data_IF_045105278223
#
_entry.id   IF_045105278223
#
_cell.length_a   1.000
_cell.length_b   1.000
_cell.length_c   1.000
_cell.angle_alpha   90.00
_cell.angle_beta   90.00
_cell.angle_gamma   90.00
#
_symmetry.space_group_name_H-M   'P 1'
#
loop_
_entity.id
_entity.type
_entity.pdbx_description
1 polymer ?
#
# COMPACT_ATOMS: atom_id res chain seq x y z
N UNK A 1 -7.91 -19.42 -14.96
CA UNK A 1 -8.25 -18.72 -16.20
C UNK A 1 -9.17 -17.85 -15.15
N UNK A 2 -10.07 -18.17 -14.22
CA UNK A 2 -10.93 -16.82 -13.60
C UNK A 2 -9.99 -15.79 -13.18
N UNK A 3 -8.27 -16.23 -12.45
CA UNK A 3 -7.41 -14.76 -11.79
C UNK A 3 -7.01 -14.21 -12.90
N UNK A 4 -6.96 -15.02 -14.02
CA UNK A 4 -6.40 -13.67 -15.25
C UNK A 4 -7.57 -12.83 -15.58
N UNK A 5 -8.60 -13.22 -15.91
CA UNK A 5 -10.08 -12.62 -15.66
C UNK A 5 -10.21 -11.33 -14.71
N UNK A 6 -10.32 -11.88 -13.90
CA UNK A 6 -10.09 -11.02 -12.14
C UNK A 6 -8.57 -9.56 -12.57
N UNK A 7 -7.89 -9.85 -12.65
CA UNK A 7 -6.25 -9.02 -13.22
C UNK A 7 -6.91 -8.05 -14.26
N UNK A 8 -7.75 -8.74 -15.42
CA UNK A 8 -7.55 -8.15 -16.82
C UNK A 8 -8.85 -6.48 -16.07
N UNK A 9 -10.02 -7.38 -15.49
CA UNK A 9 -10.81 -6.56 -14.48
C UNK A 9 -10.69 -5.22 -14.00
N UNK A 10 -9.63 -5.54 -12.92
CA UNK A 10 -9.09 -4.47 -12.04
C UNK A 10 -8.40 -3.59 -13.22
N UNK A 11 -7.29 -4.20 -14.00
CA UNK A 11 -6.61 -3.20 -14.76
C UNK A 11 -7.60 -2.54 -15.88
N UNK A 12 -8.48 -3.02 -16.21
CA UNK A 12 -9.21 -2.00 -17.24
C UNK A 12 -9.86 -0.83 -16.56
N UNK A 13 -10.34 -1.21 -15.26
CA UNK A 13 -11.20 -0.24 -14.45
C UNK A 13 -10.09 0.89 -14.06
N UNK A 14 -8.49 0.28 -13.51
CA UNK A 14 -7.82 1.42 -13.28
C UNK A 14 -7.51 2.30 -14.51
N UNK A 15 -7.54 1.69 -15.60
CA UNK A 15 -7.11 2.35 -16.86
C UNK A 15 -8.11 3.04 -17.72
N UNK A 16 -9.75 2.65 -16.73
CA UNK A 16 -10.60 3.71 -17.30
C UNK A 16 -10.65 5.33 -16.81
N UNK A 17 -9.77 5.38 -16.21
CA UNK A 17 -9.27 6.54 -14.84
C UNK A 17 -10.28 7.23 -14.62
N UNK A 18 -10.98 6.47 -13.67
CA UNK A 18 -12.05 6.60 -12.75
C UNK A 18 -11.66 7.69 -11.91
N UNK A 19 -12.71 8.81 -12.31
CA UNK A 19 -12.56 10.36 -11.02
C UNK A 19 -11.83 10.13 -9.42
N UNK A 20 -12.35 8.88 -8.80
CA UNK A 20 -12.58 8.57 -7.82
C UNK A 20 -11.63 6.87 -7.93
N UNK A 21 -10.85 6.65 -7.08
CA UNK A 21 -10.49 4.65 -6.85
C UNK A 21 -10.56 4.57 -5.47
N UNK A 22 -11.28 3.88 -4.94
CA UNK A 22 -11.78 2.97 -3.65
C UNK A 22 -10.26 2.67 -3.46
N UNK A 23 -10.16 2.59 -2.24
CA UNK A 23 -9.53 2.51 -0.94
C UNK A 23 -8.89 0.30 -1.48
N UNK A 24 -9.73 -0.21 -1.80
CA UNK A 24 -9.98 -2.01 -2.02
C UNK A 24 -8.54 -2.35 -3.08
N UNK A 25 -9.30 -1.21 -4.18
CA UNK A 25 -8.46 -1.21 -5.30
C UNK A 25 -6.63 -1.51 -5.17
N UNK A 26 -6.14 -0.38 -4.56
CA UNK A 26 -4.49 -1.06 -4.17
C UNK A 26 -4.82 -2.62 -3.31
N UNK A 27 -5.68 -2.98 -2.63
CA UNK A 27 -5.51 -3.80 -1.98
C UNK A 27 -5.39 -4.98 -2.93
N UNK A 28 -6.80 -5.07 -3.77
CA UNK A 28 -6.80 -6.20 -4.93
C UNK A 28 -5.39 -6.39 -5.87
N UNK A 29 -4.85 -5.09 -6.32
CA UNK A 29 -3.84 -4.96 -6.78
C UNK A 29 -2.44 -5.58 -6.47
N UNK A 30 -2.39 -5.78 -4.86
CA UNK A 30 -1.07 -6.81 -4.14
C UNK A 30 -1.85 -8.11 -4.38
N UNK A 31 -3.03 -8.42 -3.80
CA UNK A 31 -3.43 -9.56 -3.77
C UNK A 31 -3.05 -10.22 -5.35
N UNK A 32 -3.25 -9.90 -6.55
CA UNK A 32 -2.66 -10.27 -7.71
C UNK A 32 -1.42 -10.10 -8.22
N UNK A 33 -0.62 -9.50 -7.54
CA UNK A 33 0.79 -9.53 -7.37
C UNK A 33 1.10 -8.46 -8.16
N UNK A 34 0.68 -7.14 -8.17
CA UNK A 34 0.90 -5.99 -8.41
C UNK A 34 1.50 -4.90 -7.25
N UNK A 35 2.10 -5.53 -6.33
CA UNK A 35 2.77 -5.06 -4.94
C UNK A 35 3.19 -3.07 -5.88
N UNK A 36 4.24 -3.18 -6.12
CA UNK A 36 4.46 -2.31 -6.63
C UNK A 36 3.76 -0.54 -7.19
N UNK A 37 2.73 -1.24 -8.08
CA UNK A 37 1.88 -0.55 -8.91
C UNK A 37 0.47 -0.80 -7.58
N UNK A 38 0.10 -1.23 -6.73
CA UNK A 38 -0.58 -0.76 -5.79
C UNK A 38 -0.30 -0.05 -5.15
N UNK A 39 0.54 0.45 -4.73
CA UNK A 39 1.47 1.24 -3.45
C UNK A 39 1.47 2.51 -4.45
N UNK A 40 1.76 2.37 -5.60
CA UNK A 40 1.54 3.52 -6.07
C UNK A 40 0.54 3.97 -6.55
N UNK A 41 -0.58 3.31 -7.40
CA UNK A 41 -1.91 4.09 -6.92
C UNK A 41 -2.63 4.07 -5.76
N UNK A 42 -2.29 3.74 -4.39
CA UNK A 42 -2.56 4.02 -3.52
C UNK A 42 -1.96 5.64 -3.10
N UNK A 43 -0.98 5.58 -3.42
CA UNK A 43 0.13 7.05 -2.95
C UNK A 43 0.04 8.27 -4.04
N UNK A 44 -0.93 7.94 -5.17
CA UNK A 44 -1.06 8.85 -5.83
C UNK A 44 -2.33 9.32 -6.45
N UNK A 45 -3.32 8.35 -6.38
CA UNK A 45 -4.61 8.32 -6.69
C UNK A 45 -6.29 7.58 -5.70
N UNK A 46 -5.27 7.58 -4.21
CA UNK A 46 -6.48 7.40 -3.16
C UNK A 46 -6.99 8.15 -2.46
N UNK A 47 -7.69 9.17 -3.12
CA UNK A 47 -8.21 10.92 -2.63
C UNK A 47 -9.22 10.99 -1.44
N UNK A 48 -9.41 9.27 -1.08
CA UNK A 48 -10.67 8.78 -0.34
C UNK A 48 -10.23 8.11 0.77
N UNK A 49 -11.29 7.28 1.15
CA UNK A 49 -10.68 6.41 2.54
C UNK A 49 -9.48 5.03 1.61
N UNK A 50 -8.57 4.86 2.36
CA UNK A 50 -7.95 3.48 1.92
C UNK A 50 -7.73 2.79 3.30
N UNK A 51 -8.84 2.73 4.36
CA UNK A 51 -8.55 1.68 5.34
C UNK A 51 -8.26 -0.01 5.00
N UNK A 52 -8.82 0.21 4.42
CA UNK A 52 -8.90 -1.67 3.15
C UNK A 52 -7.66 -1.78 2.95
N UNK A 53 -6.81 -0.96 2.39
CA UNK A 53 -5.24 -1.07 2.26
C UNK A 53 -4.63 -1.18 3.62
N UNK A 54 -5.15 0.03 3.89
CA UNK A 54 -4.08 0.43 5.39
C UNK A 54 -4.03 -1.13 5.93
N UNK A 55 -5.25 -1.57 6.66
CA UNK A 55 -5.54 -3.02 7.21
C UNK A 55 -4.88 -4.05 6.75
N UNK A 56 -4.54 -3.85 5.55
CA UNK A 56 -4.11 -5.25 4.55
C UNK A 56 -2.63 -4.50 4.55
N UNK A 57 -1.99 -3.51 4.51
CA UNK A 57 -0.81 -3.41 4.14
C UNK A 57 -0.10 -3.50 5.70
N UNK A 58 -0.51 -3.64 7.22
CA UNK A 58 -0.24 -4.12 8.39
C UNK A 58 -0.32 -5.48 9.04
N UNK A 59 -1.19 -6.06 7.98
CA UNK A 59 -1.79 -7.58 8.46
C UNK A 59 -0.37 -8.31 8.20
N UNK A 60 -0.57 -9.71 8.31
CA UNK A 60 0.99 -10.54 8.06
C UNK A 60 0.74 -10.67 6.64
N UNK A 61 -0.71 -10.56 5.68
CA UNK A 61 -0.67 -10.41 4.00
C UNK A 61 0.19 -9.26 3.50
N UNK A 62 0.07 -8.30 4.18
CA UNK A 62 0.85 -7.15 3.62
C UNK A 62 2.15 -7.13 3.54
N UNK A 63 2.85 -8.61 3.85
CA UNK A 63 4.45 -8.47 3.94
C UNK A 63 4.83 -8.47 2.59
N UNK A 64 4.47 -8.80 1.48
CA UNK A 64 5.63 -8.51 0.41
C UNK A 64 5.04 -6.84 0.19
N UNK A 65 4.38 -6.18 0.42
CA UNK A 65 4.32 -4.83 0.46
C UNK A 65 5.20 -4.50 1.29
N UNK A 66 5.35 -4.30 2.72
CA UNK A 66 6.26 -4.14 2.84
C UNK A 66 8.00 -3.97 3.50
N UNK A 67 8.10 -4.99 2.05
CA UNK A 67 9.56 -5.53 1.87
C UNK A 67 10.13 -5.02 0.33
N UNK A 68 9.09 -3.97 0.01
CA UNK A 68 9.36 -3.22 -1.36
C UNK A 68 10.61 -2.64 -0.90
N UNK A 69 11.40 -2.15 -2.14
CA UNK A 69 12.58 -1.34 -1.63
C UNK A 69 11.70 0.73 -2.08
N UNK A 70 10.52 0.82 -2.63
CA UNK A 70 9.88 1.79 -1.81
C UNK A 70 9.27 2.35 -0.78
N UNK A 71 8.94 1.27 -0.14
CA UNK A 71 8.14 0.87 0.80
C UNK A 71 8.86 2.38 1.71
N UNK A 72 9.71 2.51 2.29
CA UNK A 72 9.82 4.06 2.68
C UNK A 72 9.88 4.79 2.48
N UNK A 73 10.07 5.47 1.17
CA UNK A 73 9.43 6.18 0.40
C UNK A 73 7.76 6.49 0.51
N UNK A 74 7.24 6.08 0.36
CA UNK A 74 5.50 5.64 0.61
C UNK A 74 5.10 5.57 2.03
N UNK A 75 5.77 5.22 2.90
CA UNK A 75 5.72 5.86 4.15
C UNK A 75 6.23 7.02 4.39
N UNK A 76 7.12 7.52 4.07
CA UNK A 76 7.83 8.95 4.50
C UNK A 76 6.14 9.51 3.57
N UNK A 77 5.54 9.91 2.34
CA UNK A 77 4.51 9.91 2.01
C UNK A 77 3.69 10.30 2.38
N UNK A 78 3.67 9.15 3.24
CA UNK A 78 1.92 9.33 4.25
C UNK A 78 2.00 10.22 5.61
N UNK A 79 3.70 10.85 5.86
CA UNK A 79 3.41 11.00 7.08
C UNK A 79 3.88 10.10 8.47
N UNK A 80 3.78 8.76 8.04
CA UNK A 80 3.86 7.80 9.22
C UNK A 80 5.06 8.00 10.15
N UNK A 81 6.03 8.25 9.44
CA UNK A 81 7.29 8.61 10.36
C UNK A 81 7.08 9.74 11.61
N UNK A 82 6.78 10.93 11.10
CA UNK A 82 6.43 11.66 12.14
C UNK A 82 5.37 11.50 13.26
N UNK A 83 4.55 10.72 12.81
CA UNK A 83 3.22 10.13 13.76
C UNK A 83 4.11 9.79 14.65
N UNK A 84 4.77 8.04 13.88
CA UNK A 84 5.29 7.17 15.04
C UNK A 84 6.65 7.79 16.26
N UNK A 85 7.45 8.66 15.41
CA UNK A 85 8.38 9.46 16.18
C UNK A 85 7.77 10.13 17.55
N UNK A 86 6.43 10.78 17.09
CA UNK A 86 5.68 11.61 18.31
C UNK A 86 4.71 10.10 19.31
N UNK A 87 4.41 9.34 18.94
CA UNK A 87 3.37 8.36 19.50
C UNK A 87 3.71 6.81 19.49
N UNK A 88 4.76 6.58 19.16
CA UNK A 88 5.40 5.10 18.69
C UNK A 88 4.94 4.40 17.17
N UNK A 89 5.54 3.75 17.13
CA UNK A 89 5.47 2.59 15.86
C UNK A 89 4.72 1.19 16.54
N UNK A 90 3.88 0.91 15.28
CA UNK A 90 3.28 -0.40 15.11
C UNK A 90 4.04 -1.35 16.00
N UNK A 91 4.13 -2.95 16.49
CA UNK A 91 5.21 -3.48 17.38
C UNK A 91 6.01 -3.92 15.88
N UNK A 92 5.28 -4.47 14.77
CA UNK A 92 6.17 -4.53 14.12
C UNK A 92 7.23 -3.98 12.86
N UNK A 93 6.96 -2.56 13.13
CA UNK A 93 7.93 -1.32 12.82
C UNK A 93 9.05 -1.26 13.90
N UNK A 94 10.39 -1.11 13.46
CA UNK A 94 11.46 -0.30 13.97
C UNK A 94 12.12 0.74 13.08
N UNK A 95 12.46 1.86 13.75
CA UNK A 95 12.95 2.74 13.02
C UNK A 95 14.68 2.09 12.97
N UNK A 96 15.60 2.49 11.50
CA UNK A 96 16.73 2.16 11.24
C UNK A 96 17.72 3.71 11.35
N UNK A 97 19.00 3.10 11.27
CA UNK A 97 19.63 4.12 11.36
C UNK A 97 19.65 5.16 10.38
N UNK A 98 18.90 5.26 9.21
CA UNK A 98 18.76 6.20 8.43
C UNK A 98 17.71 6.96 8.71
N UNK A 99 16.77 6.55 9.75
CA UNK A 99 16.12 7.41 10.16
C UNK A 99 14.44 6.96 9.82
N UNK A 100 14.20 6.19 8.59
CA UNK A 100 13.74 5.10 8.25
C UNK A 100 12.99 3.97 8.98
N UNK A 101 11.47 3.76 8.50
CA UNK A 101 11.12 2.76 9.28
C UNK A 101 11.01 1.40 8.22
N UNK A 102 11.37 -0.11 8.84
CA UNK A 102 11.30 -1.06 8.38
C UNK A 102 10.29 -1.83 8.98
N UNK A 103 9.69 -2.29 8.54
CA UNK A 103 8.31 -3.45 9.13
C UNK A 103 7.78 -5.08 8.29
N UNK A 104 8.55 -5.72 9.57
CA UNK A 104 8.21 -7.34 9.29
C UNK A 104 7.28 -8.03 9.15
#
# INVERSE_FOLDING_TARGET
MERARAVSAVEAYVASGPEFLPGIVPMWLAQIGQEARAMEIDRTRSEVDNSDFMVYLFSPDGKSLRALPEFPAYMRAKGFPALWDKYGAPDMCRKDAAGDYRCD
#
